data_IF_232420946991
#
_entry.id   IF_232420946991
#
_cell.length_a   1.000
_cell.length_b   1.000
_cell.length_c   1.000
_cell.angle_alpha   90.00
_cell.angle_beta   90.00
_cell.angle_gamma   90.00
#
_symmetry.space_group_name_H-M   'P 1'
#
loop_
_entity.id
_entity.type
_entity.pdbx_description
1 polymer ?
#
# COMPACT_ATOMS: atom_id res chain seq x y z
N UNK A 1 -28.01 3.54 19.77
CA UNK A 1 -26.85 5.11 20.17
C UNK A 1 -25.67 4.02 19.29
N UNK A 2 -25.62 4.94 18.38
CA UNK A 2 -24.64 4.76 17.42
C UNK A 2 -23.56 5.62 18.11
N UNK A 3 -22.32 5.77 18.68
CA UNK A 3 -21.51 6.58 19.06
C UNK A 3 -20.93 7.18 18.08
N UNK A 4 -19.90 8.76 18.20
CA UNK A 4 -19.22 8.74 16.83
C UNK A 4 -18.59 8.12 16.60
N UNK A 5 -18.22 7.73 15.24
CA UNK A 5 -17.03 6.63 14.79
C UNK A 5 -15.73 7.17 14.86
N UNK A 6 -15.04 6.60 16.04
CA UNK A 6 -13.53 7.04 16.42
C UNK A 6 -12.64 7.08 14.62
N UNK A 7 -12.41 8.31 14.65
CA UNK A 7 -11.63 8.93 13.18
C UNK A 7 -10.47 7.66 13.04
N UNK A 8 -10.60 7.46 11.48
CA UNK A 8 -9.41 6.18 11.07
C UNK A 8 -8.29 6.86 10.81
N UNK A 9 -6.80 6.15 11.57
CA UNK A 9 -6.01 6.24 11.47
C UNK A 9 -4.98 5.26 10.10
N UNK A 10 -4.44 6.37 9.42
CA UNK A 10 -3.42 5.52 8.48
C UNK A 10 -2.67 6.01 8.43
N UNK A 11 -1.57 4.77 8.34
CA UNK A 11 -0.41 4.89 7.70
C UNK A 11 0.79 4.40 6.69
N UNK A 12 1.84 4.56 6.08
CA UNK A 12 2.01 4.23 4.60
C UNK A 12 3.46 3.26 5.15
N UNK A 13 3.11 1.99 4.32
CA UNK A 13 3.96 1.22 4.63
C UNK A 13 4.83 1.64 3.45
N UNK A 14 6.27 1.02 3.88
CA UNK A 14 7.90 1.06 2.85
C UNK A 14 7.60 -0.38 2.00
N UNK A 15 8.18 0.09 0.82
CA UNK A 15 8.82 -1.16 0.47
C UNK A 15 9.30 -2.17 1.07
N UNK A 16 9.94 -2.18 1.70
CA UNK A 16 10.88 -3.13 2.50
C UNK A 16 9.81 -3.81 3.50
N UNK A 17 8.93 -2.95 3.70
CA UNK A 17 7.80 -3.42 4.93
C UNK A 17 6.99 -4.80 4.16
N UNK A 18 6.72 -5.04 2.44
CA UNK A 18 6.40 -5.35 2.17
C UNK A 18 7.12 -6.72 1.47
N UNK A 19 7.81 -6.98 1.53
CA UNK A 19 9.07 -7.90 0.72
C UNK A 19 8.36 -8.99 1.84
N UNK A 20 8.66 -8.90 2.96
CA UNK A 20 8.65 -10.62 3.63
C UNK A 20 6.47 -10.78 3.60
N UNK A 21 6.03 -10.21 3.30
CA UNK A 21 4.51 -10.38 3.26
C UNK A 21 4.26 -11.43 1.59
N UNK A 22 4.86 -10.54 0.70
CA UNK A 22 5.17 -10.74 -0.85
C UNK A 22 5.50 -12.31 -1.19
N UNK A 23 7.02 -12.40 -0.28
CA UNK A 23 7.85 -13.96 -0.35
C UNK A 23 6.65 -15.03 0.21
N UNK A 24 6.05 -14.60 1.22
CA UNK A 24 4.66 -15.48 1.68
C UNK A 24 3.73 -15.33 0.82
N UNK A 25 3.08 -14.35 0.06
CA UNK A 25 2.09 -14.63 -1.12
C UNK A 25 2.45 -15.57 -1.93
N UNK A 26 3.88 -15.64 -2.86
CA UNK A 26 4.66 -15.70 -3.31
C UNK A 26 4.28 -17.49 -3.10
N UNK A 27 4.59 -17.71 -2.19
CA UNK A 27 4.94 -19.60 -1.29
C UNK A 27 2.86 -20.04 -1.37
N UNK A 28 2.25 -18.79 -1.17
CA UNK A 28 0.70 -19.29 -0.86
C UNK A 28 0.47 -19.77 -2.27
N UNK A 29 0.60 -18.65 -3.35
CA UNK A 29 0.38 -19.16 -4.85
C UNK A 29 0.82 -20.35 -5.28
N UNK A 30 1.97 -20.70 -5.06
CA UNK A 30 2.71 -21.67 -5.40
C UNK A 30 3.87 -21.23 -6.56
N UNK A 31 3.88 -19.75 -6.68
CA UNK A 31 5.44 -19.22 -7.19
C UNK A 31 6.73 -19.57 -6.88
N UNK A 32 7.45 -19.65 -7.47
CA UNK A 32 8.85 -19.68 -7.18
C UNK A 32 10.06 -18.23 -7.07
N UNK A 33 9.53 -17.98 -5.33
CA UNK A 33 10.49 -16.82 -5.07
C UNK A 33 11.34 -17.70 -4.44
N UNK A 34 12.37 -18.32 -4.65
CA UNK A 34 13.56 -18.56 -3.77
C UNK A 34 14.73 -17.64 -4.37
N UNK A 35 15.00 -17.39 -5.00
CA UNK A 35 16.04 -16.70 -5.47
C UNK A 35 15.91 -14.87 -4.89
N UNK A 36 14.09 -14.34 -5.23
CA UNK A 36 14.68 -13.24 -4.71
C UNK A 36 14.73 -13.45 -3.06
N UNK A 37 13.97 -14.37 -2.05
CA UNK A 37 14.32 -14.72 -0.93
C UNK A 37 15.89 -14.70 -0.14
N UNK A 38 16.60 -15.26 -1.28
CA UNK A 38 17.86 -15.66 -1.18
C UNK A 38 18.88 -13.80 -1.68
N UNK A 39 18.28 -13.73 -2.70
CA UNK A 39 18.65 -11.67 -2.73
C UNK A 39 18.62 -10.82 -1.24
N UNK A 40 17.22 -10.43 -1.23
CA UNK A 40 16.81 -9.88 -0.18
C UNK A 40 17.83 -10.41 1.20
N UNK A 41 17.65 -11.89 2.12
CA UNK A 41 18.77 -12.01 3.28
C UNK A 41 20.27 -11.26 2.87
N UNK A 42 20.91 -11.72 1.78
CA UNK A 42 21.81 -11.42 1.11
C UNK A 42 22.61 -9.53 1.45
N UNK A 43 21.62 -9.49 1.58
CA UNK A 43 21.96 -7.66 1.51
C UNK A 43 21.25 -7.58 3.23
N UNK A 44 20.73 -8.23 4.12
CA UNK A 44 20.66 -7.99 5.57
C UNK A 44 19.13 -7.67 5.12
N UNK A 45 18.39 -7.56 4.56
CA UNK A 45 16.81 -8.14 4.63
C UNK A 45 16.70 -8.35 5.74
N UNK A 46 15.60 -7.58 6.18
CA UNK A 46 15.15 -8.29 7.56
C UNK A 46 13.88 -9.29 7.36
N UNK A 47 13.62 -10.37 8.23
CA UNK A 47 12.31 -11.24 7.96
C UNK A 47 10.88 -10.38 8.31
N UNK A 48 9.82 -10.61 7.49
CA UNK A 48 8.46 -10.20 7.49
C UNK A 48 8.10 -10.07 8.96
N UNK A 49 7.60 -8.91 9.39
CA UNK A 49 7.45 -8.09 10.78
C UNK A 49 5.93 -9.49 11.30
N UNK A 50 6.25 -9.74 12.42
CA UNK A 50 5.46 -10.59 13.06
C UNK A 50 3.90 -9.93 13.11
N UNK A 51 3.59 -8.40 13.06
CA UNK A 51 2.47 -8.33 12.95
C UNK A 51 2.78 -6.97 11.67
N UNK A 52 1.21 -7.03 10.83
CA UNK A 52 1.12 -5.82 9.55
C UNK A 52 1.25 -4.76 10.52
N UNK A 53 2.34 -4.21 10.04
CA UNK A 53 2.52 -2.62 10.31
C UNK A 53 3.56 -1.95 9.43
N UNK A 54 3.56 -0.79 9.20
CA UNK A 54 4.24 0.13 8.46
C UNK A 54 5.73 0.44 9.32
N UNK A 55 7.06 -0.16 9.26
CA UNK A 55 8.27 1.08 9.98
C UNK A 55 8.03 2.04 9.86
N UNK A 56 8.90 2.88 11.28
CA UNK A 56 8.08 3.99 11.64
C UNK A 56 9.17 5.39 10.62
N UNK A 57 10.44 4.55 10.15
CA UNK A 57 11.47 4.96 9.83
C UNK A 57 11.49 3.92 8.19
N UNK A 58 11.90 5.20 6.81
CA UNK A 58 12.42 4.00 5.72
C UNK A 58 13.58 3.54 6.05
N UNK A 59 14.03 2.51 5.78
CA UNK A 59 15.24 1.72 5.27
C UNK A 59 16.39 3.02 4.77
N UNK A 60 17.59 2.47 4.66
CA UNK A 60 18.69 2.92 3.94
C UNK A 60 18.47 3.07 2.48
N UNK A 61 18.75 3.86 1.67
CA UNK A 61 18.15 3.95 0.63
C UNK A 61 18.40 3.22 -0.56
N UNK A 62 19.53 2.40 -0.27
CA UNK A 62 20.60 1.13 -0.93
C UNK A 62 19.22 0.11 -0.64
N UNK A 63 19.17 -0.31 0.64
CA UNK A 63 17.91 -1.56 0.77
C UNK A 63 16.53 -1.34 0.11
N UNK A 64 16.05 0.04 0.08
CA UNK A 64 14.81 0.52 -0.33
C UNK A 64 14.79 0.11 -1.61
N UNK A 65 15.65 0.76 -2.81
CA UNK A 65 15.65 0.49 -3.48
C UNK A 65 16.31 -0.86 -4.50
N UNK A 66 16.76 -1.83 -3.75
CA UNK A 66 16.92 -3.40 -3.47
C UNK A 66 14.74 -3.82 -3.75
N UNK A 67 14.32 -3.40 -2.36
CA UNK A 67 12.98 -3.80 -2.38
C UNK A 67 12.34 -3.46 -3.48
N UNK A 68 12.46 -2.23 -4.09
CA UNK A 68 11.61 -1.98 -5.15
C UNK A 68 11.68 -3.01 -6.30
N UNK A 69 12.79 -3.22 -6.68
CA UNK A 69 13.38 -4.15 -7.66
C UNK A 69 13.21 -5.49 -7.45
N UNK A 70 13.12 -6.43 -6.14
CA UNK A 70 12.75 -7.40 -5.87
C UNK A 70 11.03 -7.28 -5.98
N UNK A 71 10.46 -6.45 -5.63
CA UNK A 71 8.86 -6.65 -5.51
C UNK A 71 8.76 -6.58 -7.14
N UNK A 72 9.20 -5.94 -8.29
CA UNK A 72 8.95 -5.80 -9.23
C UNK A 72 9.27 -7.48 -9.93
N UNK A 73 10.33 -8.10 -9.44
CA UNK A 73 10.70 -9.18 -9.81
C UNK A 73 9.58 -10.53 -9.27
N UNK A 74 9.42 -10.08 -8.15
CA UNK A 74 7.98 -11.09 -7.40
C UNK A 74 6.83 -10.85 -8.32
N UNK A 75 6.81 -9.56 -8.35
CA UNK A 75 5.18 -9.23 -9.34
C UNK A 75 5.17 -9.99 -11.13
N UNK A 76 6.61 -10.47 -11.22
CA UNK A 76 6.66 -10.93 -12.86
C UNK A 76 6.79 -12.63 -12.81
N UNK A 77 6.98 -13.48 -11.32
CA UNK A 77 7.38 -14.92 -11.48
C UNK A 77 5.50 -15.23 -11.45
N UNK A 78 5.92 -16.30 -12.26
CA UNK A 78 4.43 -17.08 -12.93
C UNK A 78 3.31 -17.80 -11.82
N UNK A 79 1.94 -17.41 -12.01
CA UNK A 79 1.12 -18.11 -10.98
C UNK A 79 0.94 -19.50 -11.79
N UNK A 80 1.47 -20.66 -10.86
CA UNK A 80 -0.45 -21.38 -11.50
C UNK A 80 -1.73 -21.59 -11.26
N UNK A 81 -1.76 -20.31 -10.42
CA UNK A 81 -3.27 -19.57 -10.47
C UNK A 81 -4.05 -18.62 -11.47
N UNK A 82 -3.05 -18.30 -12.43
CA UNK A 82 -2.96 -17.49 -12.99
C UNK A 82 -4.01 -17.91 -14.02
N UNK A 83 -4.94 -19.43 -14.73
CA UNK A 83 -5.58 -19.34 -15.42
C UNK A 83 -7.17 -19.68 -14.56
N UNK A 84 -7.33 -19.50 -13.49
CA UNK A 84 -8.05 -19.47 -12.55
C UNK A 84 -8.17 -18.34 -11.62
N UNK A 85 -7.94 -16.84 -12.03
CA UNK A 85 -7.79 -15.72 -11.96
C UNK A 85 -8.22 -14.67 -12.84
N UNK A 86 -9.08 -14.64 -13.38
CA UNK A 86 -9.13 -13.92 -15.06
C UNK A 86 -8.99 -12.30 -13.82
N UNK A 87 -8.54 -11.46 -14.72
CA UNK A 87 -8.11 -10.18 -14.48
C UNK A 87 -9.77 -9.25 -15.21
N UNK A 88 -9.93 -9.66 -16.15
CA UNK A 88 -10.92 -8.87 -17.14
C UNK A 88 -12.28 -8.94 -15.61
N UNK A 89 -12.90 -8.19 -15.89
CA UNK A 89 -13.68 -7.36 -15.56
C UNK A 89 -15.69 -8.46 -15.50
N UNK A 90 -15.10 -8.30 -16.86
CA UNK A 90 -16.71 -9.06 -17.44
C UNK A 90 -16.48 -11.01 -16.94
N UNK A 91 -15.06 -11.33 -16.92
CA UNK A 91 -14.87 -12.62 -16.94
C UNK A 91 -14.85 -13.41 -15.35
N UNK A 92 -14.34 -12.22 -14.25
CA UNK A 92 -14.85 -11.95 -12.98
C UNK A 92 -16.30 -11.84 -12.79
N UNK A 93 -17.19 -11.42 -13.36
CA UNK A 93 -18.80 -11.31 -13.28
C UNK A 93 -19.08 -12.98 -13.70
N UNK A 94 -18.88 -13.35 -14.47
CA UNK A 94 -19.27 -14.86 -14.91
C UNK A 94 -19.23 -15.82 -14.49
N UNK A 95 -17.89 -15.78 -13.35
CA UNK A 95 -17.67 -16.54 -12.07
C UNK A 95 -18.69 -16.32 -10.92
N UNK A 96 -19.09 -15.10 -10.94
CA UNK A 96 -20.12 -14.55 -9.85
C UNK A 96 -21.52 -14.69 -10.34
N UNK A 97 -22.45 -15.77 -9.54
CA UNK A 97 -23.87 -16.11 -10.15
C UNK A 97 -24.73 -14.75 -9.60
N UNK A 98 -24.02 -14.44 -8.04
CA UNK A 98 -25.00 -13.83 -7.31
C UNK A 98 -24.32 -12.57 -7.35
N UNK A 99 -23.88 -11.85 -8.68
CA UNK A 99 -23.27 -10.27 -8.78
C UNK A 99 -24.10 -9.03 -8.57
N UNK A 100 -23.81 -8.29 -7.35
CA UNK A 100 -24.53 -7.41 -6.84
C UNK A 100 -25.27 -6.68 -8.25
N UNK A 101 -26.51 -6.44 -8.10
CA UNK A 101 -27.23 -5.21 -9.10
C UNK A 101 -26.76 -3.76 -8.60
N UNK A 102 -26.55 -2.81 -9.72
CA UNK A 102 -25.95 -1.75 -9.37
C UNK A 102 -27.24 -1.18 -8.22
N UNK A 103 -26.71 0.02 -7.70
CA UNK A 103 -27.61 -0.05 -6.02
C UNK A 103 -28.37 1.68 -7.19
N UNK A 104 -29.73 1.29 -7.18
CA UNK A 104 -30.39 2.67 -7.68
C UNK A 104 -29.84 3.81 -7.14
N UNK A 105 -29.17 5.03 -7.43
CA UNK A 105 -29.46 6.00 -6.63
C UNK A 105 -30.60 6.79 -6.90
N UNK A 106 -31.42 6.71 -6.12
CA UNK A 106 -32.87 7.66 -5.99
C UNK A 106 -32.11 8.87 -5.68
N UNK A 107 -32.45 9.62 -6.82
CA UNK A 107 -32.22 11.06 -6.85
C UNK A 107 -33.14 12.01 -5.63
N UNK A 108 -33.21 11.38 -4.75
CA UNK A 108 -33.83 12.37 -3.48
C UNK A 108 -32.82 12.46 -2.45
N UNK A 109 -32.09 14.06 -2.94
CA UNK A 109 -31.62 15.13 -2.07
C UNK A 109 -30.61 14.71 -1.39
N UNK A 110 -29.68 13.84 -1.72
CA UNK A 110 -28.21 14.32 -1.01
C UNK A 110 -27.37 15.69 -1.67
N UNK A 111 -27.78 16.38 -1.42
CA UNK A 111 -26.61 18.01 -1.19
C UNK A 111 -24.92 17.41 -1.00
N UNK A 112 -24.67 17.09 -1.69
CA UNK A 112 -22.88 16.99 -1.62
C UNK A 112 -22.43 17.77 -0.70
N UNK A 113 -21.99 18.07 0.47
CA UNK A 113 -21.17 19.02 1.16
C UNK A 113 -20.48 19.33 0.21
N UNK A 114 -20.67 20.70 -0.13
CA UNK A 114 -19.58 21.67 -0.67
C UNK A 114 -18.42 21.93 -0.21
N UNK A 115 -17.16 21.14 -0.85
CA UNK A 115 -16.06 21.42 0.27
C UNK A 115 -15.72 22.47 0.72
N UNK A 116 -16.22 23.06 1.84
CA UNK A 116 -15.88 24.49 2.30
C UNK A 116 -14.33 24.96 1.51
N UNK A 117 -13.92 26.39 0.91
CA UNK A 117 -12.93 27.09 0.62
C UNK A 117 -11.84 26.36 1.72
N UNK A 118 -10.53 25.93 1.23
CA UNK A 118 -9.26 24.98 2.07
C UNK A 118 -9.11 26.70 2.50
N UNK A 119 -9.13 26.64 3.69
CA UNK A 119 -7.98 27.52 4.67
C UNK A 119 -6.88 27.44 4.18
N UNK A 120 -5.95 27.63 3.38
CA UNK A 120 -4.16 27.42 3.12
C UNK A 120 -3.62 28.61 4.40
N UNK A 121 -3.08 27.44 5.52
CA UNK A 121 -2.28 28.25 6.43
C UNK A 121 -0.89 29.09 5.53
N UNK A 122 -0.97 30.25 6.31
CA UNK A 122 -0.04 31.00 5.60
C UNK A 122 1.46 29.93 5.70
N UNK A 123 2.38 30.66 4.99
CA UNK A 123 3.49 29.86 4.93
C UNK A 123 4.22 31.01 5.97
N UNK A 124 4.72 29.82 7.14
CA UNK A 124 5.63 30.65 8.07
C UNK A 124 6.99 30.49 7.58
N UNK A 125 7.53 31.58 7.39
CA UNK A 125 8.89 32.37 6.50
C UNK A 125 9.46 32.32 8.01
N UNK A 126 10.22 30.93 8.07
CA UNK A 126 11.63 31.28 9.10
C UNK A 126 12.52 31.92 8.50
N UNK A 127 12.69 33.54 9.19
CA UNK A 127 13.56 34.12 8.95
C UNK A 127 14.87 33.61 10.17
N UNK A 128 15.96 33.38 9.57
CA UNK A 128 17.12 33.06 9.67
C UNK A 128 18.08 33.73 11.16
N UNK A 129 18.97 33.39 11.55
CA UNK A 129 19.89 33.94 12.43
C UNK A 129 21.08 35.54 11.85
N UNK A 130 20.86 36.51 12.07
CA UNK A 130 21.77 37.45 11.94
C UNK A 130 22.91 37.51 12.84
N UNK A 131 24.46 37.53 12.34
CA UNK A 131 24.85 37.63 12.99
C UNK A 131 25.36 39.18 13.71
N UNK A 132 26.23 38.93 14.88
CA UNK A 132 27.09 40.65 14.81
C UNK A 132 27.25 41.16 16.69
N UNK A 133 28.09 40.55 16.86
CA UNK A 133 28.65 41.19 18.44
C UNK A 133 28.96 42.87 18.58
N UNK A 134 29.41 43.42 19.67
CA UNK A 134 30.02 44.43 19.15
C UNK A 134 31.63 44.44 19.82
#
# INVERSE_FOLDING_TARGET
MTGPAEPLRLTWVQPEDLIGHELRQAAEDGRDAAAVAAAWRAEGGPPPPPLAGASPAPAPPALRALALRLLDELAALPSPLAPLEPTELSAVRALCPDWPAPARRTAEGTTAPQPGPHRTAPAGNGSGPGPGAP
#
